data_IF_781645646208
#
_entry.id   IF_781645646208
#
_cell.length_a   1.000
_cell.length_b   1.000
_cell.length_c   1.000
_cell.angle_alpha   90.00
_cell.angle_beta   90.00
_cell.angle_gamma   90.00
#
_symmetry.space_group_name_H-M   'P 1'
#
loop_
_entity.id
_entity.type
_entity.pdbx_description
1 polymer ?
#
# COMPACT_ATOMS: atom_id res chain seq x y z
N UNK A 1 16.58 -8.47 -24.98
CA UNK A 1 17.07 -8.06 -23.77
C UNK A 1 15.48 -6.96 -23.23
N UNK A 2 15.21 -7.60 -21.48
CA UNK A 2 14.13 -6.75 -21.11
C UNK A 2 14.25 -6.28 -20.10
N UNK A 3 14.38 -5.39 -19.24
CA UNK A 3 14.24 -5.02 -18.64
C UNK A 3 13.61 -5.19 -17.58
N UNK A 4 14.83 -5.71 -16.13
CA UNK A 4 14.27 -6.58 -14.94
C UNK A 4 13.41 -5.66 -14.42
N UNK A 5 11.94 -6.33 -13.65
CA UNK A 5 11.09 -5.65 -12.99
C UNK A 5 11.99 -5.34 -11.71
N UNK A 6 11.80 -4.05 -11.22
CA UNK A 6 12.22 -3.33 -9.99
C UNK A 6 11.77 -4.30 -9.02
N UNK A 7 12.85 -4.33 -7.96
CA UNK A 7 12.14 -5.49 -6.93
C UNK A 7 11.92 -4.30 -5.45
N UNK A 8 10.77 -4.46 -4.88
CA UNK A 8 10.48 -3.41 -3.74
C UNK A 8 11.44 -3.74 -2.64
N UNK A 9 12.15 -2.51 -2.26
CA UNK A 9 13.46 -2.96 -1.21
C UNK A 9 13.11 -2.88 0.21
N UNK A 10 14.24 -3.14 0.61
CA UNK A 10 14.26 -3.91 2.18
C UNK A 10 14.73 -2.97 2.86
N UNK A 11 13.29 -2.44 3.68
CA UNK A 11 13.92 -1.45 5.10
C UNK A 11 12.84 -1.77 5.98
N UNK A 12 12.94 -0.57 6.73
CA UNK A 12 12.08 -1.48 8.51
C UNK A 12 11.37 -0.15 8.67
N UNK A 13 10.01 -0.67 9.11
CA UNK A 13 8.99 -0.04 9.11
C UNK A 13 8.10 -0.45 10.43
N UNK A 14 7.17 -0.59 11.11
CA UNK A 14 6.65 -0.60 12.33
C UNK A 14 5.06 -1.47 12.09
N UNK A 15 4.67 -2.61 12.31
CA UNK A 15 3.31 -3.12 12.00
C UNK A 15 2.32 -2.63 12.68
N UNK A 16 1.00 -2.99 12.70
CA UNK A 16 0.22 -2.67 13.67
C UNK A 16 0.44 -2.67 15.17
N UNK A 17 0.92 -3.75 15.46
CA UNK A 17 1.21 -3.91 16.97
C UNK A 17 2.48 -2.70 17.47
N UNK A 18 2.95 -2.13 16.35
CA UNK A 18 4.52 -1.48 17.03
C UNK A 18 5.70 -2.50 17.13
N UNK A 19 5.00 -3.44 16.48
CA UNK A 19 6.80 -3.96 16.40
C UNK A 19 7.47 -3.89 15.02
N UNK A 20 8.84 -3.45 14.95
CA UNK A 20 9.45 -3.48 13.74
C UNK A 20 9.56 -4.84 12.84
N UNK A 21 9.31 -4.42 11.95
CA UNK A 21 9.72 -5.62 10.56
C UNK A 21 10.25 -5.07 9.26
N UNK A 22 10.61 -6.32 8.44
CA UNK A 22 11.34 -5.71 7.52
C UNK A 22 9.74 -5.81 6.39
N UNK A 23 10.05 -4.64 5.29
CA UNK A 23 9.30 -4.77 4.05
C UNK A 23 9.48 -6.35 2.98
N UNK A 24 10.31 -6.70 3.54
CA UNK A 24 10.83 -8.22 2.58
C UNK A 24 9.19 -9.14 3.20
N UNK A 25 9.26 -8.84 4.48
CA UNK A 25 8.40 -10.00 5.14
C UNK A 25 7.04 -9.63 4.91
N UNK A 26 6.50 -9.08 4.14
CA UNK A 26 5.45 -8.58 3.46
C UNK A 26 5.08 -9.25 2.16
N UNK A 27 6.23 -9.82 1.76
CA UNK A 27 6.11 -10.80 0.17
C UNK A 27 5.94 -11.99 0.70
N UNK A 28 5.04 -12.62 0.18
CA UNK A 28 4.49 -14.00 0.74
C UNK A 28 3.28 -14.80 -0.22
N UNK A 29 4.19 -14.87 -1.62
CA UNK A 29 3.57 -14.96 -2.61
C UNK A 29 2.20 -14.95 -3.30
N UNK A 30 1.44 -13.76 -2.67
CA UNK A 30 0.80 -13.28 -3.01
C UNK A 30 0.59 -11.58 -3.18
N UNK A 31 0.28 -11.41 -4.75
CA UNK A 31 0.23 -10.13 -5.41
C UNK A 31 -0.16 -8.75 -4.15
N UNK A 32 0.09 -7.64 -4.09
CA UNK A 32 -0.58 -6.82 -3.44
C UNK A 32 -0.20 -5.62 -3.93
N UNK A 33 -1.54 -4.86 -3.56
CA UNK A 33 -1.70 -3.36 -3.96
C UNK A 33 -0.75 -2.26 -2.52
N UNK A 34 0.08 -1.80 -2.28
CA UNK A 34 0.75 -0.78 -1.51
C UNK A 34 0.63 0.42 -1.91
N UNK A 35 -0.26 1.17 -1.14
CA UNK A 35 -0.47 2.40 -1.04
C UNK A 35 0.15 3.56 0.11
N UNK A 36 1.14 4.73 -0.48
CA UNK A 36 1.66 5.04 0.73
C UNK A 36 0.49 6.44 0.70
N UNK A 37 0.02 6.74 2.37
CA UNK A 37 -1.19 7.44 3.00
C UNK A 37 -0.35 8.40 3.80
N UNK A 38 -1.04 9.44 4.06
CA UNK A 38 -1.17 9.98 5.23
C UNK A 38 -2.38 10.38 5.84
N UNK A 39 -1.89 11.12 7.72
CA UNK A 39 -3.45 11.38 7.88
C UNK A 39 -3.73 12.62 7.07
N UNK A 40 -3.34 13.61 6.92
CA UNK A 40 -3.77 14.90 6.03
C UNK A 40 -3.71 14.56 4.54
N UNK A 41 -3.65 13.72 4.14
CA UNK A 41 -3.79 13.14 2.97
C UNK A 41 -4.75 12.87 2.64
N UNK A 42 -6.28 13.88 2.32
CA UNK A 42 -7.69 13.22 2.27
C UNK A 42 -7.71 12.80 0.32
N UNK A 43 -7.33 12.72 -0.42
CA UNK A 43 -7.10 12.19 -1.19
C UNK A 43 -6.69 9.98 -1.02
N UNK A 44 -5.73 10.49 -0.19
CA UNK A 44 -5.03 8.94 0.40
C UNK A 44 -6.35 8.08 0.60
N UNK A 45 -6.82 8.44 1.62
CA UNK A 45 -8.10 8.09 2.24
C UNK A 45 -8.94 7.91 1.42
N UNK A 46 -9.68 8.59 0.63
CA UNK A 46 -10.60 8.34 -0.26
C UNK A 46 -10.14 7.40 -1.24
N UNK A 47 -8.96 7.03 -1.66
CA UNK A 47 -8.54 5.60 -2.54
C UNK A 47 -8.63 4.37 -1.66
N UNK A 48 -8.28 4.20 -0.26
CA UNK A 48 -8.03 3.48 0.62
C UNK A 48 -9.57 2.75 0.73
N UNK A 49 -10.40 4.07 0.92
CA UNK A 49 -11.88 3.76 1.16
C UNK A 49 -12.72 3.45 -0.29
N UNK A 50 -12.11 3.63 -1.07
CA UNK A 50 -12.83 3.24 -2.67
C UNK A 50 -12.52 1.38 -2.77
N UNK A 51 -11.25 1.71 -2.62
CA UNK A 51 -10.65 -0.13 -2.39
C UNK A 51 -11.44 -0.90 -1.51
N UNK A 52 -11.10 -0.63 -0.21
CA UNK A 52 -12.01 -1.18 0.84
C UNK A 52 -13.22 -1.52 0.69
N UNK A 53 -14.35 -0.62 0.07
CA UNK A 53 -15.47 -0.62 -0.73
C UNK A 53 -15.74 -1.58 -1.63
N UNK A 54 -14.55 -2.17 -2.72
CA UNK A 54 -14.72 -3.04 -3.23
C UNK A 54 -13.82 -4.52 -2.99
N UNK A 55 -13.43 -4.30 -2.02
CA UNK A 55 -12.63 -5.34 -1.83
C UNK A 55 -13.14 -6.94 -1.74
N UNK A 56 -13.89 -7.15 -1.11
CA UNK A 56 -14.73 -8.34 -1.14
C UNK A 56 -14.90 -8.63 -2.47
N UNK A 57 -15.97 -8.19 -3.18
CA UNK A 57 -15.97 -8.33 -4.74
C UNK A 57 -14.71 -8.61 -5.70
N UNK A 58 -13.83 -7.69 -5.11
CA UNK A 58 -12.76 -8.05 -5.99
C UNK A 58 -11.21 -9.43 -5.25
N UNK A 59 -11.99 -9.63 -4.15
CA UNK A 59 -11.21 -10.91 -3.70
C UNK A 59 -11.72 -12.37 -4.42
N UNK A 60 -12.92 -12.13 -4.79
CA UNK A 60 -13.69 -13.44 -5.19
C UNK A 60 -13.07 -13.51 -6.67
N UNK A 61 -12.51 -12.34 -7.55
CA UNK A 61 -12.04 -12.98 -8.58
C UNK A 61 -10.35 -12.50 -9.12
N UNK A 62 -9.72 -12.38 -7.94
CA UNK A 62 -8.71 -12.11 -7.64
C UNK A 62 -7.62 -12.35 -6.39
N UNK A 63 -6.87 -13.08 -6.44
CA UNK A 63 -5.89 -12.92 -4.80
C UNK A 63 -4.73 -12.30 -4.78
N UNK A 64 -5.46 -11.21 -3.50
CA UNK A 64 -4.41 -10.11 -3.56
C UNK A 64 -4.56 -9.55 -2.08
N UNK A 65 -3.54 -8.87 -1.87
CA UNK A 65 -3.88 -7.77 -0.30
C UNK A 65 -3.60 -6.68 -0.58
N UNK A 66 -3.88 -5.77 0.23
CA UNK A 66 -3.53 -3.93 0.48
C UNK A 66 -2.67 -3.82 1.50
N UNK A 67 -1.40 -3.10 1.24
CA UNK A 67 -1.06 -2.79 2.37
C UNK A 67 -1.34 -0.94 2.29
N UNK A 68 -1.60 -1.04 3.29
CA UNK A 68 -1.44 0.51 3.47
C UNK A 68 -0.30 1.30 4.52
N UNK A 69 0.45 2.02 3.82
CA UNK A 69 1.78 2.38 4.50
C UNK A 69 1.52 3.61 4.54
N UNK A 70 1.45 4.16 5.93
CA UNK A 70 1.53 5.64 6.60
C UNK A 70 2.42 6.32 7.10
N UNK A 71 2.92 7.27 6.13
CA UNK A 71 4.28 8.04 5.83
C UNK A 71 4.07 9.19 6.92
N UNK A 72 3.43 9.25 7.98
CA UNK A 72 3.18 9.83 9.26
C UNK A 72 4.70 9.72 9.70
N UNK A 73 5.21 10.97 10.28
CA UNK A 73 6.27 10.58 11.16
C UNK A 73 6.13 10.61 13.08
N UNK A 74 6.80 10.78 13.51
CA UNK A 74 6.90 10.24 15.09
C UNK A 74 5.49 11.17 15.89
N UNK A 75 5.44 12.80 15.01
CA UNK A 75 4.38 13.32 15.72
C UNK A 75 3.04 13.04 15.68
N UNK A 76 2.84 12.31 14.26
CA UNK A 76 1.48 12.14 13.81
C UNK A 76 1.01 10.74 13.80
N UNK A 77 2.57 9.58 13.90
CA UNK A 77 1.92 8.47 14.22
C UNK A 77 0.68 7.75 14.68
N UNK A 78 0.54 8.48 16.27
CA UNK A 78 -0.78 7.46 16.74
C UNK A 78 -1.87 8.16 16.60
N UNK A 79 -1.94 8.98 15.96
CA UNK A 79 -3.17 9.68 14.93
C UNK A 79 -3.62 8.20 13.40
N UNK A 80 -2.17 8.11 13.00
CA UNK A 80 -2.45 7.21 11.98
C UNK A 80 -2.63 5.92 12.32
N UNK A 81 -2.41 5.47 13.49
CA UNK A 81 -2.97 3.72 13.96
C UNK A 81 -4.70 4.24 14.34
N UNK A 82 -4.95 5.19 15.34
CA UNK A 82 -6.27 5.41 14.86
C UNK A 82 -7.08 5.76 14.04
N UNK A 83 -6.50 6.64 12.98
CA UNK A 83 -7.52 6.64 11.75
C UNK A 83 -7.49 5.13 10.69
N UNK A 84 -6.35 3.96 11.26
CA UNK A 84 -6.71 2.97 10.64
C UNK A 84 -7.53 2.11 10.99
N UNK A 85 -7.95 2.41 12.25
CA UNK A 85 -9.13 1.58 12.67
C UNK A 85 -10.50 2.41 12.41
N UNK A 86 -10.40 3.85 12.74
CA UNK A 86 -11.56 4.45 12.89
C UNK A 86 -12.10 4.33 11.15
N UNK A 87 -11.37 4.17 10.63
CA UNK A 87 -11.55 4.15 8.96
C UNK A 87 -12.36 2.57 8.62
N UNK A 88 -12.03 1.54 9.57
CA UNK A 88 -12.58 0.43 9.09
C UNK A 88 -11.64 -0.34 8.02
N UNK A 89 -10.58 -0.20 8.36
CA UNK A 89 -9.40 -0.54 7.32
C UNK A 89 -8.79 -2.14 7.70
N UNK A 90 -9.82 -2.86 8.56
CA UNK A 90 -9.23 -4.00 9.31
C UNK A 90 -8.41 -5.09 8.77
N UNK A 91 -9.01 -5.09 7.60
CA UNK A 91 -8.71 -6.34 5.97
C UNK A 91 -6.85 -6.13 5.17
N UNK A 92 -6.69 -4.69 5.86
CA UNK A 92 -5.32 -4.03 5.53
C UNK A 92 -4.72 -4.40 5.76
N UNK A 93 -3.04 -4.77 5.63
CA UNK A 93 -1.87 -4.68 6.30
C UNK A 93 -1.55 -3.71 6.50
N UNK A 94 -1.61 -2.52 7.83
CA UNK A 94 -1.41 -1.54 7.78
C UNK A 94 -0.03 -1.50 8.39
N UNK A 95 0.93 -0.67 7.88
CA UNK A 95 2.46 -0.50 8.01
C UNK A 95 2.76 1.48 8.33
N UNK A 96 4.00 1.06 9.22
CA UNK A 96 4.07 2.82 9.39
C UNK A 96 5.16 3.16 9.10
N UNK A 97 5.69 3.77 8.60
CA UNK A 97 7.05 4.12 8.13
C UNK A 97 7.33 5.39 8.58
N UNK A 98 7.58 5.60 9.95
CA UNK A 98 7.86 6.79 10.74
C UNK A 98 9.36 7.54 10.51
N UNK A 99 9.75 6.96 9.85
CA UNK A 99 11.06 7.18 9.66
C UNK A 99 11.21 8.11 8.26
N UNK A 100 10.31 7.37 7.07
CA UNK A 100 9.94 7.82 6.17
C UNK A 100 11.31 7.27 5.04
N UNK A 101 11.84 6.39 5.89
CA UNK A 101 12.35 5.23 4.89
C UNK A 101 12.17 4.12 3.46
N UNK A 102 11.04 3.82 3.47
CA UNK A 102 10.48 3.37 2.64
C UNK A 102 9.80 3.96 1.74
N UNK A 103 9.15 4.99 2.52
CA UNK A 103 8.78 6.23 1.27
C UNK A 103 10.38 6.91 0.30
N UNK A 104 11.42 6.90 0.94
CA UNK A 104 12.62 7.70 0.34
C UNK A 104 13.21 6.10 -0.96
N UNK A 105 13.32 4.61 -0.43
CA UNK A 105 13.27 3.81 -1.20
C UNK A 105 12.77 3.49 -2.02
N UNK A 106 11.43 3.84 -2.31
CA UNK A 106 10.29 3.74 -3.32
C UNK A 106 10.51 4.82 -4.01
N UNK A 107 10.95 5.97 -3.97
CA UNK A 107 10.70 7.06 -4.78
C UNK A 107 9.58 8.08 -4.49
N UNK A 108 8.83 7.87 -3.46
CA UNK A 108 7.43 8.65 -3.90
C UNK A 108 7.67 9.94 -2.95
N UNK A 109 6.95 10.80 -3.90
CA UNK A 109 7.04 12.05 -3.57
C UNK A 109 6.31 13.09 -3.30
N UNK A 110 4.93 12.81 -3.24
CA UNK A 110 3.43 12.89 -3.30
C UNK A 110 2.75 11.77 -2.92
N UNK A 111 1.51 12.07 -1.63
CA UNK A 111 0.73 10.66 -2.02
C UNK A 111 -0.75 11.36 -2.03
N UNK A 112 -1.48 10.43 -2.37
CA UNK A 112 -1.32 8.98 -2.64
C UNK A 112 0.00 8.81 -3.78
N UNK A 113 0.40 7.73 -3.66
CA UNK A 113 1.19 6.78 -4.57
C UNK A 113 0.60 5.23 -4.23
N UNK A 114 0.70 4.63 -5.14
CA UNK A 114 0.41 3.29 -5.08
C UNK A 114 0.93 1.99 -6.15
N UNK A 115 1.00 1.30 -5.44
CA UNK A 115 2.38 0.33 -6.30
C UNK A 115 1.05 -1.08 -6.54
N UNK A 116 1.58 -1.65 -7.44
CA UNK A 116 1.38 -3.15 -7.98
C UNK A 116 2.59 -3.70 -7.47
N UNK A 117 2.37 -4.84 -6.45
CA UNK A 117 3.90 -6.05 -6.67
C UNK A 117 3.15 -7.26 -6.91
N UNK A 118 4.16 -8.07 -7.61
CA UNK A 118 3.48 -9.29 -7.58
C UNK A 118 4.16 -10.02 -6.83
N UNK A 119 3.91 -11.56 -6.63
CA UNK A 119 3.84 -12.28 -5.58
C UNK A 119 4.97 -12.75 -5.23
N UNK A 120 6.38 -12.29 -5.95
CA UNK A 120 7.75 -12.53 -6.03
C UNK A 120 8.28 -11.52 -5.29
N UNK A 121 7.57 -9.90 -5.42
CA UNK A 121 8.12 -8.59 -4.75
C UNK A 121 8.87 -8.04 -5.83
N UNK A 122 8.02 -7.73 -6.87
CA UNK A 122 8.65 -7.12 -7.98
C UNK A 122 7.55 -6.09 -8.01
N UNK A 123 7.67 -5.15 -8.39
CA UNK A 123 7.04 -3.46 -8.66
C UNK A 123 6.92 -3.43 -10.56
N UNK A 124 5.63 -3.81 -10.39
CA UNK A 124 5.10 -4.39 -12.14
C UNK A 124 4.13 -2.79 -12.51
N UNK A 125 3.69 -2.06 -11.56
CA UNK A 125 2.92 -0.66 -12.03
C UNK A 125 2.91 0.04 -10.89
N UNK A 126 2.82 1.18 -11.05
CA UNK A 126 2.72 2.75 -10.22
C UNK A 126 1.84 3.74 -10.53
N UNK A 127 1.35 4.81 -9.71
CA UNK A 127 0.27 5.05 -9.70
C UNK A 127 0.18 6.43 -8.77
N UNK A 128 0.39 7.22 -9.14
CA UNK A 128 0.46 8.77 -8.43
C UNK A 128 -0.94 9.37 -8.66
N UNK A 129 -1.76 9.69 -7.24
CA UNK A 129 -2.82 10.61 -7.05
C UNK A 129 -3.80 9.56 -7.30
N UNK A 130 -5.29 10.44 -6.99
CA UNK A 130 -6.05 9.74 -6.99
C UNK A 130 -7.60 10.52 -7.76
N UNK A 131 -8.60 9.73 -8.65
CA UNK A 131 -9.07 10.47 -9.01
C UNK A 131 -10.68 8.89 -8.91
N UNK A 132 -11.49 10.02 -8.47
CA UNK A 132 -12.85 8.67 -8.10
C UNK A 132 -12.64 8.14 -9.71
N UNK A 133 -13.16 6.71 -9.05
CA UNK A 133 -13.16 5.85 -10.11
C UNK A 133 -11.65 5.25 -10.86
N UNK A 134 -10.54 5.88 -10.37
CA UNK A 134 -9.24 5.08 -10.41
C UNK A 134 -8.89 4.18 -9.82
N UNK A 135 -9.58 3.85 -9.05
CA UNK A 135 -9.10 2.69 -8.18
C UNK A 135 -9.08 1.55 -9.31
N UNK A 136 -10.23 1.51 -10.07
CA UNK A 136 -10.25 0.13 -10.90
C UNK A 136 -9.56 -0.35 -11.29
N UNK A 137 -8.86 0.92 -11.83
CA UNK A 137 -7.49 0.51 -12.76
C UNK A 137 -6.79 -0.31 -12.18
N UNK A 138 -6.15 -0.33 -10.44
CA UNK A 138 -5.27 -1.08 -9.38
C UNK A 138 -6.02 -2.52 -9.80
N UNK A 139 -7.44 -2.82 -9.71
CA UNK A 139 -8.19 -3.55 -9.91
C UNK A 139 -8.05 -4.63 -10.83
N UNK A 140 -7.53 -3.79 -12.80
CA UNK A 140 -7.57 -4.29 -13.87
C UNK A 140 -5.78 -4.85 -13.87
N UNK A 141 -5.14 -4.53 -13.52
CA UNK A 141 -3.59 -4.78 -12.83
C UNK A 141 -3.76 -5.91 -12.10
N UNK A 142 -3.88 -5.68 -11.08
CA UNK A 142 -4.29 -7.35 -10.03
C UNK A 142 -4.39 -8.14 -10.86
N UNK A 143 -5.48 -8.37 -12.03
CA UNK A 143 -5.98 -9.66 -12.57
C UNK A 143 -5.71 -9.86 -13.63
N UNK A 144 -4.52 -8.96 -14.14
CA UNK A 144 -3.69 -9.44 -15.12
C UNK A 144 -2.48 -10.66 -14.66
N UNK A 145 -2.14 -10.03 -13.60
CA UNK A 145 -1.05 -11.29 -12.86
C UNK A 145 -1.77 -12.48 -12.83
N UNK A 146 -1.03 -13.49 -12.91
CA UNK A 146 -0.84 -14.74 -13.18
C UNK A 146 -0.51 -15.28 -12.42
#
# INVERSE_FOLDING_TARGET
>A
FSASAQSMPDVKVENQEGKVISTRDLVDGTPMIISFWSTTCKPCIMELNAINDNLYDWLEEANFKVVAVSVDDARTLSRARAMTQGQGWDDYVCVYDKNQDFKRAMNVSLTPHTFIVDGEGNIVYSHSGYTPGSEQELFEKIKALK
#
